data_IF_524312204422
#
_entry.id   IF_524312204422
#
_cell.length_a   1.000
_cell.length_b   1.000
_cell.length_c   1.000
_cell.angle_alpha   90.00
_cell.angle_beta   90.00
_cell.angle_gamma   90.00
#
_symmetry.space_group_name_H-M   'P 1'
#
loop_
_entity.id
_entity.type
_entity.pdbx_description
1 polymer ?
#
# COMPACT_ATOMS: atom_id res chain seq x y z
N UNK A 1 18.44 -8.00 14.80
CA UNK A 1 18.73 -8.34 13.14
C UNK A 1 18.07 -7.30 12.56
N UNK A 2 18.74 -6.96 11.12
CA UNK A 2 18.02 -6.61 10.10
C UNK A 2 17.16 -7.46 9.69
N UNK A 3 15.75 -6.60 8.98
CA UNK A 3 14.81 -6.63 8.43
C UNK A 3 14.77 -6.46 6.85
N UNK A 4 15.68 -5.49 6.59
CA UNK A 4 15.58 -4.59 5.56
C UNK A 4 17.08 -4.90 5.05
N UNK A 5 17.65 -5.41 4.01
CA UNK A 5 19.03 -5.40 3.82
C UNK A 5 19.67 -4.06 2.78
N UNK A 6 18.57 -3.77 1.90
CA UNK A 6 18.60 -2.93 1.31
C UNK A 6 18.93 -1.09 1.38
N UNK A 7 18.09 -1.45 2.14
CA UNK A 7 18.39 0.52 3.53
C UNK A 7 19.00 0.07 4.49
N UNK A 8 19.31 -1.10 5.46
CA UNK A 8 20.17 -1.42 6.38
C UNK A 8 18.99 -1.44 7.61
N UNK A 9 17.85 -1.74 7.48
CA UNK A 9 16.79 -1.18 8.49
C UNK A 9 16.50 -2.62 9.20
N UNK A 10 16.90 -2.26 10.96
CA UNK A 10 16.36 -3.15 12.08
C UNK A 10 15.16 -3.81 12.75
N UNK A 11 15.30 -4.56 12.73
CA UNK A 11 13.66 -4.91 13.61
C UNK A 11 13.48 -4.33 14.81
N UNK A 12 14.45 -3.49 15.48
CA UNK A 12 14.48 -2.32 16.20
C UNK A 12 13.76 -1.18 15.60
N UNK A 13 14.53 -0.52 15.08
CA UNK A 13 13.89 0.86 14.31
C UNK A 13 12.40 0.06 13.63
N UNK A 14 12.16 -1.16 13.25
CA UNK A 14 10.30 -1.49 13.01
C UNK A 14 9.90 -1.18 14.44
N UNK A 15 10.01 -2.03 15.22
CA UNK A 15 9.16 -1.62 16.45
C UNK A 15 9.17 0.31 17.07
N UNK A 16 10.01 0.42 16.94
CA UNK A 16 10.55 2.09 17.71
C UNK A 16 9.47 2.84 16.35
N UNK A 17 9.29 2.35 15.26
CA UNK A 17 8.00 2.82 14.25
C UNK A 17 6.90 2.86 14.46
N UNK A 18 6.63 1.71 15.03
CA UNK A 18 5.51 1.35 15.17
C UNK A 18 4.99 1.78 16.46
N UNK A 19 5.86 1.86 17.35
CA UNK A 19 5.71 2.62 18.87
C UNK A 19 5.30 4.50 18.20
N UNK A 20 5.91 4.64 17.46
CA UNK A 20 5.49 6.10 17.05
C UNK A 20 4.30 6.14 16.17
N UNK A 21 3.54 5.16 16.35
CA UNK A 21 2.38 4.78 15.36
C UNK A 21 2.26 4.64 13.64
N UNK A 22 3.68 4.38 13.04
CA UNK A 22 3.79 3.70 11.62
C UNK A 22 3.42 2.28 12.16
N UNK A 23 1.62 1.79 11.94
CA UNK A 23 1.49 1.05 12.38
C UNK A 23 1.10 -0.37 10.99
N UNK A 24 1.24 0.59 9.73
CA UNK A 24 1.13 -0.78 8.72
C UNK A 24 2.78 -0.49 7.84
N UNK A 25 2.76 -2.00 7.08
CA UNK A 25 3.82 -1.53 6.54
C UNK A 25 4.55 -0.74 5.74
N UNK A 26 3.06 -0.35 5.01
CA UNK A 26 3.32 1.24 4.22
C UNK A 26 3.76 2.37 4.88
N UNK A 27 3.49 2.55 6.41
CA UNK A 27 3.52 3.51 7.16
C UNK A 27 5.11 3.27 7.68
N UNK A 28 5.75 2.31 7.69
CA UNK A 28 7.01 1.64 8.18
C UNK A 28 7.97 2.27 6.83
N UNK A 29 7.33 1.72 5.81
CA UNK A 29 7.99 2.25 4.46
C UNK A 29 7.88 3.62 4.25
N UNK A 30 7.16 4.65 4.54
CA UNK A 30 7.36 5.63 4.73
C UNK A 30 8.19 6.47 5.97
N UNK A 31 8.16 5.79 6.80
CA UNK A 31 9.12 6.39 8.01
C UNK A 31 10.58 5.91 8.03
N UNK A 32 10.26 4.94 7.20
CA UNK A 32 12.09 4.20 7.12
C UNK A 32 12.62 3.76 5.63
N UNK A 33 11.72 4.04 4.81
CA UNK A 33 11.83 3.10 3.46
C UNK A 33 12.38 1.71 3.36
N UNK A 34 12.27 0.83 4.39
CA UNK A 34 12.13 -0.14 4.02
C UNK A 34 11.06 -0.40 3.36
N UNK A 35 10.98 -1.74 2.42
CA UNK A 35 10.36 -2.00 1.52
C UNK A 35 9.66 -1.15 0.19
N UNK A 36 10.64 -0.21 -0.24
CA UNK A 36 10.49 0.85 -1.59
C UNK A 36 11.20 0.25 -2.41
N UNK A 37 12.15 -1.26 -2.41
CA UNK A 37 12.96 -1.31 -3.40
C UNK A 37 12.88 -2.83 -3.64
N UNK A 38 13.51 -3.98 -3.20
CA UNK A 38 13.42 -4.66 -3.80
C UNK A 38 11.96 -5.95 -2.97
N UNK A 39 11.34 -5.06 -2.06
CA UNK A 39 9.99 -5.79 -1.52
C UNK A 39 10.18 -7.25 -0.25
N UNK A 40 11.67 -7.45 -0.28
CA UNK A 40 11.63 -9.11 0.21
C UNK A 40 11.46 -8.77 1.43
N UNK A 41 11.27 -7.75 2.29
CA UNK A 41 11.03 -7.43 3.82
C UNK A 41 9.68 -7.23 4.08
N UNK A 42 8.74 -6.96 3.12
CA UNK A 42 7.46 -6.75 3.27
C UNK A 42 7.16 -8.04 4.21
N UNK A 43 6.75 -8.85 4.11
CA UNK A 43 5.90 -9.81 4.54
C UNK A 43 6.52 -10.20 5.79
N UNK A 44 7.93 -9.92 6.01
CA UNK A 44 8.10 -10.38 7.56
C UNK A 44 8.25 -9.25 8.34
N UNK A 45 7.92 -7.56 7.90
CA UNK A 45 7.48 -6.40 8.94
C UNK A 45 6.00 -6.52 8.82
N UNK A 46 4.99 -7.57 7.77
CA UNK A 46 4.23 -7.34 8.46
C UNK A 46 3.67 -8.82 9.49
N UNK A 47 4.62 -9.76 9.49
CA UNK A 47 4.70 -10.92 10.92
C UNK A 47 5.46 -9.70 12.17
N UNK A 48 6.01 -8.90 12.28
CA UNK A 48 6.53 -8.12 13.56
C UNK A 48 5.85 -7.22 13.51
N UNK A 49 4.88 -6.54 12.78
CA UNK A 49 3.22 -5.61 13.33
C UNK A 49 2.52 -6.90 13.91
N UNK A 50 2.54 -7.80 13.15
CA UNK A 50 1.02 -8.94 13.55
C UNK A 50 -0.36 -8.05 13.24
N UNK A 51 -1.06 -9.16 13.20
CA UNK A 51 -2.41 -9.38 12.62
C UNK A 51 -3.61 -7.98 13.41
N UNK A 52 -2.79 -6.52 13.70
CA UNK A 52 -3.71 -5.79 14.03
C UNK A 52 -3.19 -5.50 15.47
N UNK A 53 -2.13 -4.97 15.89
CA UNK A 53 -1.84 -4.39 16.97
C UNK A 53 -1.30 -3.32 17.21
N UNK A 54 -2.56 -2.80 16.26
CA UNK A 54 -2.20 -0.86 16.17
C UNK A 54 -3.09 -0.05 16.72
N UNK A 55 -2.59 0.77 17.72
CA UNK A 55 -3.95 1.25 18.35
C UNK A 55 -5.30 2.12 17.54
N UNK A 56 -4.33 2.65 16.02
CA UNK A 56 -5.84 3.21 15.19
C UNK A 56 -6.53 1.54 14.78
N UNK A 57 -6.92 0.37 15.26
CA UNK A 57 -7.65 -0.33 14.63
C UNK A 57 -8.42 -0.70 15.99
N UNK A 58 -7.91 -1.01 17.21
CA UNK A 58 -8.45 -0.78 18.50
C UNK A 58 -9.73 0.62 18.35
N UNK A 59 -9.04 1.69 18.29
CA UNK A 59 -9.61 3.30 18.12
C UNK A 59 -10.93 2.95 16.86
N UNK A 60 -10.47 2.38 16.14
CA UNK A 60 -11.61 2.14 14.89
C UNK A 60 -12.78 1.25 15.36
N UNK A 61 -12.06 -0.05 16.16
CA UNK A 61 -13.11 -1.32 16.77
C UNK A 61 -13.59 -0.56 17.74
N UNK A 62 -13.23 0.49 18.43
CA UNK A 62 -13.77 1.27 19.57
C UNK A 62 -14.83 2.26 19.52
N UNK A 63 -15.22 2.17 18.18
CA UNK A 63 -16.13 3.21 17.44
C UNK A 63 -16.14 4.86 17.39
N UNK A 64 -14.81 5.31 17.10
CA UNK A 64 -14.88 6.76 16.90
C UNK A 64 -13.60 6.86 15.74
N UNK A 65 -14.05 7.61 14.48
CA UNK A 65 -14.29 9.02 15.12
C UNK A 65 -16.34 9.08 13.72
N UNK A 66 -16.88 9.92 14.34
CA UNK A 66 -18.05 10.26 13.54
C UNK A 66 -17.34 10.90 12.50
N UNK A 67 -17.91 10.87 11.40
CA UNK A 67 -17.16 11.38 10.57
C UNK A 67 -18.21 12.80 10.25
N UNK A 68 -17.81 13.83 10.17
CA UNK A 68 -18.32 15.51 9.89
C UNK A 68 -18.13 16.08 11.01
N UNK A 69 -17.61 17.12 11.33
CA UNK A 69 -17.33 18.04 11.89
C UNK A 69 -16.54 19.17 11.72
N UNK A 70 -16.46 19.64 10.45
CA UNK A 70 -15.78 21.02 9.65
C UNK A 70 -16.77 21.73 10.49
N UNK A 71 -16.23 22.55 11.39
CA UNK A 71 -16.84 23.77 12.01
C UNK A 71 -15.74 25.02 11.42
N UNK A 72 -16.60 26.14 10.28
CA UNK A 72 -15.50 26.23 9.27
C UNK A 72 -14.62 27.96 9.45
N UNK A 73 -13.90 28.05 9.60
CA UNK A 73 -12.89 29.62 9.59
C UNK A 73 -12.71 30.24 8.08
N UNK A 74 -13.88 30.64 7.47
CA UNK A 74 -13.95 31.31 5.87
C UNK A 74 -12.52 31.18 5.13
N UNK A 75 -13.18 30.79 3.89
CA UNK A 75 -13.02 31.16 1.83
C UNK A 75 -11.58 30.29 1.92
N UNK A 76 -12.04 29.38 0.23
CA UNK A 76 -13.03 28.96 -0.28
C UNK A 76 -12.76 28.12 -1.12
N UNK A 77 -13.81 27.39 -1.07
CA UNK A 77 -13.58 27.06 -2.85
C UNK A 77 -13.39 24.93 -3.04
N UNK A 78 -14.45 24.57 -2.87
CA UNK A 78 -14.51 23.17 -3.37
C UNK A 78 -14.34 22.12 -4.31
N UNK A 79 -14.12 21.08 -4.37
CA UNK A 79 -13.73 20.01 -5.44
C UNK A 79 -13.78 18.28 -4.68
N UNK A 80 -15.04 18.13 -4.44
CA UNK A 80 -15.47 16.40 -4.39
C UNK A 80 -14.80 15.59 -5.60
N UNK A 81 -13.71 14.98 -5.42
CA UNK A 81 -13.09 13.41 -5.89
C UNK A 81 -13.33 12.75 -4.91
N UNK A 82 -14.49 12.10 -4.10
CA UNK A 82 -14.51 10.56 -4.16
C UNK A 82 -13.90 10.00 -5.06
N UNK A 83 -12.70 9.73 -5.11
CA UNK A 83 -12.08 8.25 -5.67
C UNK A 83 -12.62 7.53 -5.57
N UNK A 84 -13.77 7.08 -6.75
CA UNK A 84 -14.48 6.02 -6.98
C UNK A 84 -13.16 4.93 -6.57
N UNK A 85 -13.47 3.94 -5.79
CA UNK A 85 -12.88 2.84 -6.00
C UNK A 85 -12.93 1.82 -7.63
N UNK A 86 -12.36 2.44 -8.72
CA UNK A 86 -12.87 1.48 -9.92
C UNK A 86 -11.99 0.60 -9.55
N UNK A 87 -12.52 -0.78 -9.64
CA UNK A 87 -12.60 -1.59 -9.93
C UNK A 87 -11.78 -2.02 -11.21
N UNK A 88 -10.20 -1.77 -10.94
CA UNK A 88 -8.94 -2.40 -11.90
C UNK A 88 -9.86 -2.62 -13.41
N UNK A 89 -9.88 -1.59 -14.00
CA UNK A 89 -10.69 -2.15 -15.67
C UNK A 89 -9.25 -2.62 -16.04
N UNK A 90 -9.04 -4.40 -15.85
CA UNK A 90 -8.55 -4.88 -16.13
C UNK A 90 -8.99 -5.61 -18.04
N UNK A 91 -8.84 -4.82 -18.66
CA UNK A 91 -9.14 -4.89 -19.51
C UNK A 91 -8.39 -5.42 -20.13
N UNK A 92 -8.67 -6.97 -20.39
CA UNK A 92 -7.36 -7.99 -21.13
C UNK A 92 -7.13 -7.48 -22.60
N UNK A 93 -5.75 -6.93 -22.16
CA UNK A 93 -5.20 -7.21 -23.52
C UNK A 93 -5.44 -7.69 -24.57
N UNK A 94 -6.18 -7.53 -25.46
CA UNK A 94 -6.52 -8.52 -26.68
C UNK A 94 -5.04 -8.72 -27.38
N UNK A 95 -4.50 -10.18 -27.49
CA UNK A 95 -3.65 -10.92 -28.34
C UNK A 95 -4.23 -10.19 -29.80
N UNK A 96 -3.33 -9.82 -30.27
CA UNK A 96 -3.61 -9.81 -31.89
C UNK A 96 -3.50 -10.98 -32.48
N UNK A 97 -4.25 -11.96 -32.63
CA UNK A 97 -4.33 -12.98 -33.49
C UNK A 97 -4.01 -12.64 -34.43
N UNK A 98 -3.79 -13.70 -36.01
CA UNK A 98 -3.39 -13.66 -37.40
C UNK A 98 -2.19 -13.14 -37.66
N UNK A 99 -1.26 -13.87 -37.80
CA UNK A 99 -0.26 -14.13 -39.26
C UNK A 99 -1.20 -14.95 -39.75
N UNK A 100 -1.71 -14.58 -41.53
CA UNK A 100 -1.75 -15.76 -42.44
C UNK A 100 -0.58 -15.15 -43.21
N UNK A 101 0.30 -15.62 -43.33
CA UNK A 101 1.61 -15.85 -44.16
C UNK A 101 1.88 -17.18 -44.16
N UNK A 102 1.58 -17.87 -45.79
CA UNK A 102 1.69 -18.87 -46.28
C UNK A 102 3.23 -19.59 -46.56
N UNK A 103 3.24 -20.87 -45.95
CA UNK A 103 4.30 -21.63 -46.09
C UNK A 103 4.03 -22.16 -47.78
N UNK A 104 4.71 -21.91 -48.71
CA UNK A 104 4.29 -22.61 -49.96
C UNK A 104 5.36 -24.27 -49.37
N UNK A 105 5.10 -25.10 -49.82
CA UNK A 105 5.74 -26.40 -49.81
C UNK A 105 6.01 -26.85 -50.83
N UNK A 106 7.69 -27.15 -50.63
CA UNK A 106 8.36 -28.45 -51.66
C UNK A 106 8.56 -28.19 -53.24
N UNK A 107 9.34 -27.81 -53.97
CA UNK A 107 9.94 -28.73 -55.36
C UNK A 107 11.10 -28.47 -55.38
#
# INVERSE_FOLDING_TARGET
MYVCSCFGITEQQVREHAESGACTPRQIASASKAGTDCGGCVRRIQALLGRGTCPRRELIDQGAPEPLGAEPSDEAAAGTDAGTRVPYDITPHATPDAMPGALPEAA
#
